data_IF_313566498960
#
_entry.id   IF_313566498960
#
_cell.length_a   1.000
_cell.length_b   1.000
_cell.length_c   1.000
_cell.angle_alpha   90.00
_cell.angle_beta   90.00
_cell.angle_gamma   90.00
#
_symmetry.space_group_name_H-M   'P 1'
#
loop_
_entity.id
_entity.type
_entity.pdbx_description
1 polymer ?
#
# COMPACT_ATOMS: atom_id res chain seq x y z
N UNK A 1 -6.78 1.23 27.66
CA UNK A 1 -5.78 1.80 26.48
C UNK A 1 -5.96 0.74 25.41
N UNK A 2 -6.62 0.95 24.56
CA UNK A 2 -6.88 -0.03 23.43
C UNK A 2 -5.59 -0.08 22.52
N UNK A 3 -4.67 -1.14 22.26
CA UNK A 3 -3.72 -1.47 21.38
C UNK A 3 -3.63 -1.88 20.33
N UNK A 4 -5.08 -1.48 19.41
CA UNK A 4 -5.41 -2.14 18.07
C UNK A 4 -5.56 -0.52 17.15
N UNK A 5 -4.14 -0.23 16.58
CA UNK A 5 -4.22 0.53 15.71
C UNK A 5 -2.88 0.71 14.80
N UNK A 6 -1.90 -0.48 14.97
CA UNK A 6 -1.07 -1.04 14.10
C UNK A 6 -0.49 -1.42 12.58
N UNK A 7 -1.87 -1.51 11.81
CA UNK A 7 -2.48 -1.94 10.65
C UNK A 7 -3.46 -1.18 9.84
N UNK A 8 -3.61 0.29 9.81
CA UNK A 8 -4.59 0.63 8.73
C UNK A 8 -4.51 0.02 7.70
N UNK A 9 -4.94 -1.14 7.33
CA UNK A 9 -5.27 -1.97 5.71
C UNK A 9 -6.19 -0.21 5.29
N UNK A 10 -5.06 0.13 3.97
CA UNK A 10 -5.35 1.26 3.08
C UNK A 10 -5.97 0.02 2.33
N UNK A 11 -7.41 0.02 2.40
CA UNK A 11 -8.17 -0.89 1.49
C UNK A 11 -7.89 0.15 0.14
N UNK A 12 -7.28 -0.51 -0.92
CA UNK A 12 -7.08 0.45 -1.99
C UNK A 12 -8.04 -0.47 -2.71
N UNK A 13 -9.82 0.66 -3.01
CA UNK A 13 -10.82 0.07 -3.67
C UNK A 13 -9.82 -0.49 -5.45
N UNK A 14 -10.14 -1.83 -5.81
CA UNK A 14 -9.58 -1.87 -6.57
C UNK A 14 -10.15 -1.07 -8.28
N UNK A 15 -10.83 0.44 -7.98
CA UNK A 15 -11.78 0.72 -8.79
C UNK A 15 -11.31 2.39 -8.92
N UNK A 16 -11.65 2.28 -10.61
CA UNK A 16 -11.03 3.43 -10.93
C UNK A 16 -11.66 4.30 -10.59
N UNK A 17 -10.89 5.73 -10.14
CA UNK A 17 -11.89 7.02 -9.67
C UNK A 17 -12.33 7.59 -11.07
N UNK A 18 -12.16 7.32 -11.60
CA UNK A 18 -12.76 7.85 -13.17
C UNK A 18 -13.97 7.64 -13.92
N UNK A 19 -13.69 6.11 -14.21
CA UNK A 19 -14.87 5.27 -15.13
C UNK A 19 -15.50 4.58 -14.37
N UNK A 20 -15.18 3.88 -12.61
CA UNK A 20 -15.43 2.75 -12.21
C UNK A 20 -15.46 1.35 -12.66
N UNK A 21 -14.12 1.10 -13.53
CA UNK A 21 -13.97 -0.22 -13.61
C UNK A 21 -12.83 -0.80 -13.23
N UNK A 22 -12.38 -1.41 -12.83
CA UNK A 22 -10.82 -2.23 -12.35
C UNK A 22 -10.27 -1.64 -12.97
N UNK A 23 -8.99 -1.91 -11.78
CA UNK A 23 -7.55 -1.14 -11.62
C UNK A 23 -6.68 -2.59 -11.61
N UNK A 24 -5.53 -2.23 -12.47
CA UNK A 24 -4.60 -3.54 -12.19
C UNK A 24 -3.09 -2.83 -11.13
N UNK A 25 -2.36 -3.49 -10.68
CA UNK A 25 -1.34 -3.23 -10.25
C UNK A 25 -0.47 -3.31 -11.20
N UNK A 26 0.41 -2.34 -11.85
CA UNK A 26 1.20 -2.34 -12.60
C UNK A 26 2.90 -2.32 -12.04
N UNK A 27 3.24 -1.38 -11.29
CA UNK A 27 4.00 -1.74 -10.35
C UNK A 27 4.06 -1.11 -8.55
N UNK A 28 5.39 -1.47 -8.38
CA UNK A 28 5.64 -1.57 -6.71
C UNK A 28 7.38 -1.20 -6.65
N UNK A 29 7.40 -0.15 -5.42
CA UNK A 29 8.51 0.46 -4.54
C UNK A 29 7.84 0.46 -3.07
N UNK A 30 9.36 -0.32 -3.12
CA UNK A 30 9.45 -0.44 -1.37
C UNK A 30 10.74 0.70 -1.23
N UNK A 31 11.59 0.84 -1.90
CA UNK A 31 12.92 1.53 -1.74
C UNK A 31 12.49 2.97 -0.75
N UNK A 32 11.67 3.61 -0.96
CA UNK A 32 11.60 4.65 -0.07
C UNK A 32 10.83 4.48 1.35
N UNK A 33 11.16 3.19 1.89
CA UNK A 33 10.44 2.87 3.29
C UNK A 33 8.90 2.92 3.13
N UNK A 34 7.95 2.95 2.21
CA UNK A 34 6.91 2.95 2.48
C UNK A 34 6.51 1.98 0.89
N UNK A 35 5.60 1.52 1.10
CA UNK A 35 4.86 0.54 -0.14
C UNK A 35 4.01 1.46 -0.96
N UNK A 36 5.17 1.60 -1.69
CA UNK A 36 3.90 2.52 -3.15
C UNK A 36 3.73 1.45 -4.43
N UNK A 37 2.65 1.65 -4.55
CA UNK A 37 1.95 0.92 -5.59
C UNK A 37 1.32 2.11 -7.16
N UNK A 38 1.94 1.54 -7.86
CA UNK A 38 1.43 2.15 -9.29
C UNK A 38 -0.05 1.08 -9.63
N UNK A 39 -1.37 1.94 -9.57
CA UNK A 39 -2.15 1.00 -10.47
C UNK A 39 -2.96 2.10 -11.56
N UNK A 40 -3.23 1.13 -12.83
CA UNK A 40 -3.37 1.82 -14.37
C UNK A 40 -4.78 0.90 -14.15
N UNK A 41 -5.75 1.90 -15.22
CA UNK A 41 -7.02 1.57 -15.99
C UNK A 41 -6.59 1.52 -16.86
N UNK A 42 -6.84 0.10 -17.73
CA UNK A 42 -6.87 -0.06 -19.29
C UNK A 42 -7.99 0.27 -19.96
N UNK A 43 -8.98 0.89 -19.27
CA UNK A 43 -10.10 1.47 -19.50
C UNK A 43 -10.06 3.08 -20.15
N UNK A 44 -10.00 3.68 -19.44
CA UNK A 44 -9.21 5.00 -19.65
C UNK A 44 -8.06 5.59 -19.38
N UNK A 45 -6.99 4.99 -19.50
CA UNK A 45 -5.77 5.52 -19.20
C UNK A 45 -5.19 6.10 -18.14
N UNK A 46 -6.19 6.09 -17.01
CA UNK A 46 -6.04 6.77 -15.42
C UNK A 46 -4.60 5.81 -14.77
N UNK A 47 -3.76 6.21 -14.39
CA UNK A 47 -2.80 5.76 -13.04
C UNK A 47 -2.53 6.64 -12.35
N UNK A 48 -2.55 5.95 -11.24
CA UNK A 48 -1.54 6.62 -10.18
C UNK A 48 -0.98 6.18 -9.04
N UNK A 49 0.36 6.26 -8.62
CA UNK A 49 0.92 5.59 -7.30
C UNK A 49 0.08 6.14 -6.46
N UNK A 50 -0.49 4.48 -5.58
CA UNK A 50 -1.11 4.80 -3.76
C UNK A 50 0.06 4.32 -3.11
N UNK A 51 -0.08 5.37 -1.64
CA UNK A 51 0.73 4.84 -0.35
C UNK A 51 -0.55 3.65 -0.01
N UNK A 52 0.71 2.18 0.21
CA UNK A 52 -0.56 1.17 0.37
C UNK A 52 0.33 1.48 2.31
N UNK A 53 1.39 2.15 3.03
CA UNK A 53 1.96 2.09 4.02
C UNK A 53 3.14 1.89 4.31
N UNK A 54 3.59 1.14 5.50
CA UNK A 54 4.76 0.47 5.60
C UNK A 54 5.09 -0.88 5.11
N UNK A 55 6.31 -1.01 4.36
CA UNK A 55 6.42 -2.26 3.76
C UNK A 55 6.65 -2.87 4.59
N UNK A 56 6.65 -4.48 4.58
CA UNK A 56 6.41 -5.69 5.20
C UNK A 56 7.72 -5.65 5.68
N UNK A 57 9.22 -5.68 5.19
CA UNK A 57 10.39 -5.92 5.24
C UNK A 57 10.18 -4.62 6.64
N UNK A 58 10.12 -3.51 6.49
CA UNK A 58 10.41 -2.61 7.80
C UNK A 58 9.52 -2.36 8.76
N UNK A 59 8.17 -3.29 9.04
CA UNK A 59 7.65 -3.55 9.52
C UNK A 59 7.64 -4.71 10.60
N UNK A 60 8.82 -6.05 9.66
CA UNK A 60 9.27 -7.11 10.14
C UNK A 60 10.69 -6.35 11.17
N UNK A 61 11.65 -5.39 10.62
CA UNK A 61 12.08 -5.16 11.14
C UNK A 61 12.18 -4.16 12.70
N UNK A 62 11.43 -3.51 12.73
CA UNK A 62 10.85 -2.71 13.68
C UNK A 62 10.27 -3.58 15.18
N UNK A 63 9.33 -4.73 14.37
CA UNK A 63 9.02 -5.95 15.50
C UNK A 63 10.38 -6.48 15.95
N UNK A 64 11.38 -6.77 15.54
CA UNK A 64 12.12 -7.34 15.61
C UNK A 64 12.97 -6.61 16.40
N UNK A 65 13.67 -5.12 16.48
CA UNK A 65 14.30 -4.64 17.24
C UNK A 65 13.44 -4.40 18.69
N UNK A 66 12.32 -4.62 18.64
CA UNK A 66 10.89 -4.27 19.87
C UNK A 66 11.28 -5.76 20.93
N UNK A 67 11.04 -6.97 20.43
CA UNK A 67 11.03 -8.05 20.95
C UNK A 67 12.13 -8.26 21.12
N UNK A 68 13.70 -8.20 20.57
CA UNK A 68 14.91 -8.20 20.97
C UNK A 68 15.54 -7.43 22.36
N UNK A 69 14.32 -7.02 22.80
CA UNK A 69 15.27 -6.20 24.09
C UNK A 69 14.73 -6.80 25.42
#
# INVERSE_FOLDING_TARGET
MNQDNLYQKVYIEEICPQCGNKVEEIDKDTSTERDMRLYACSVCEWSDYIDVGIPLWKAYSEFKKLNNK
#
